data_IF_396968153827
#
_entry.id   IF_396968153827
#
_cell.length_a   1.000
_cell.length_b   1.000
_cell.length_c   1.000
_cell.angle_alpha   90.00
_cell.angle_beta   90.00
_cell.angle_gamma   90.00
#
_symmetry.space_group_name_H-M   'P 1'
#
loop_
_entity.id
_entity.type
_entity.pdbx_description
1 polymer ?
#
# COMPACT_ATOMS: atom_id res chain seq x y z
N UNK A 1 19.57 -6.36 -2.14
CA UNK A 1 19.81 -7.49 -1.11
C UNK A 1 19.87 -8.90 -1.99
N UNK A 2 20.40 -9.93 -1.62
CA UNK A 2 20.83 -10.94 -2.34
C UNK A 2 20.18 -11.92 -2.46
N UNK A 3 19.64 -12.65 -3.11
CA UNK A 3 18.56 -13.66 -3.61
C UNK A 3 19.28 -14.55 -3.44
N UNK A 4 18.60 -15.93 -3.28
CA UNK A 4 19.48 -17.55 -3.81
C UNK A 4 19.92 -17.45 -5.08
N UNK A 5 20.53 -18.23 -5.67
CA UNK A 5 21.00 -18.20 -7.27
C UNK A 5 20.04 -18.87 -8.03
N UNK A 6 19.16 -19.59 -7.10
CA UNK A 6 17.80 -20.28 -7.92
C UNK A 6 16.33 -19.75 -7.98
N UNK A 7 16.59 -18.94 -6.60
CA UNK A 7 14.88 -18.35 -7.03
C UNK A 7 14.04 -17.51 -7.93
N UNK A 8 15.11 -17.34 -8.92
CA UNK A 8 14.35 -16.64 -10.42
C UNK A 8 14.46 -17.19 -11.51
N UNK A 9 14.20 -18.54 -11.14
CA UNK A 9 13.92 -19.77 -12.27
C UNK A 9 12.56 -20.05 -11.69
N UNK A 10 11.71 -20.54 -12.29
CA UNK A 10 10.35 -21.14 -12.75
C UNK A 10 10.74 -22.42 -11.69
N UNK A 11 9.02 -22.34 -11.28
CA UNK A 11 9.01 -23.68 -9.92
C UNK A 11 7.84 -23.90 -10.28
N UNK A 12 7.19 -25.25 -9.84
CA UNK A 12 6.06 -25.83 -9.50
C UNK A 12 6.06 -25.31 -8.03
N UNK A 13 4.68 -25.17 -7.50
CA UNK A 13 4.77 -24.42 -5.91
C UNK A 13 2.80 -24.90 -5.73
N UNK A 14 2.79 -25.77 -4.92
CA UNK A 14 1.51 -25.99 -4.70
C UNK A 14 0.40 -26.50 -6.18
N UNK A 15 1.00 -27.18 -6.87
CA UNK A 15 0.41 -27.54 -7.82
C UNK A 15 0.22 -26.38 -9.07
N UNK A 16 0.75 -24.81 -8.56
CA UNK A 16 0.60 -23.97 -9.39
C UNK A 16 2.32 -23.58 -10.14
N UNK A 17 1.92 -23.07 -11.50
CA UNK A 17 3.70 -22.79 -11.99
C UNK A 17 3.67 -21.27 -12.21
N UNK A 18 4.93 -21.37 -11.05
CA UNK A 18 5.16 -19.86 -11.08
C UNK A 18 5.98 -19.65 -12.31
N UNK A 19 5.84 -18.54 -12.95
CA UNK A 19 6.79 -17.98 -13.77
C UNK A 19 8.46 -17.42 -13.15
N UNK A 20 9.13 -17.21 -14.17
CA UNK A 20 10.50 -16.70 -13.28
C UNK A 20 10.40 -15.33 -13.85
N UNK A 21 9.32 -14.78 -14.83
CA UNK A 21 9.06 -13.49 -14.65
C UNK A 21 8.14 -12.99 -13.30
N UNK A 22 7.46 -14.01 -12.73
CA UNK A 22 6.80 -13.56 -11.64
C UNK A 22 8.04 -13.84 -10.50
N UNK A 23 8.51 -14.40 -10.72
CA UNK A 23 9.89 -14.58 -9.42
C UNK A 23 10.71 -13.42 -9.73
N UNK A 24 10.81 -12.70 -10.34
CA UNK A 24 11.74 -11.01 -10.72
C UNK A 24 10.58 -10.38 -10.49
N UNK A 25 9.67 -9.98 -10.34
CA UNK A 25 8.39 -9.34 -9.11
C UNK A 25 8.86 -9.35 -8.55
N UNK A 26 8.49 -10.60 -7.24
CA UNK A 26 8.78 -10.44 -6.00
C UNK A 26 10.28 -10.49 -5.74
N UNK A 27 11.52 -10.67 -6.22
CA UNK A 27 12.67 -10.25 -5.80
C UNK A 27 12.44 -8.88 -5.85
N UNK A 28 12.08 -8.25 -6.99
CA UNK A 28 11.98 -6.32 -7.10
C UNK A 28 11.24 -6.13 -6.06
N UNK A 29 9.66 -6.52 -5.44
CA UNK A 29 9.22 -6.19 -4.34
C UNK A 29 10.36 -6.40 -3.18
N UNK A 30 10.96 -7.54 -3.06
CA UNK A 30 11.76 -7.39 -1.86
C UNK A 30 12.75 -6.46 -1.73
N UNK A 31 13.33 -5.66 -2.90
CA UNK A 31 13.94 -5.32 -2.81
C UNK A 31 13.29 -3.31 -2.25
N UNK A 32 12.36 -3.34 -2.55
CA UNK A 32 11.52 -2.25 -2.33
C UNK A 32 11.39 -2.57 -0.56
N UNK A 33 10.67 -3.72 -0.13
CA UNK A 33 10.67 -3.85 0.94
C UNK A 33 11.89 -3.59 1.79
N UNK A 34 13.10 -3.83 1.36
CA UNK A 34 14.16 -4.02 2.33
C UNK A 34 14.60 -2.29 2.60
N UNK A 35 14.44 -1.55 1.93
CA UNK A 35 14.42 -0.38 1.69
C UNK A 35 13.35 0.63 2.82
N UNK A 36 11.99 -0.30 2.57
CA UNK A 36 11.43 0.12 3.77
C UNK A 36 11.80 -0.15 5.05
N UNK A 37 12.26 -1.49 5.13
CA UNK A 37 12.45 -1.97 6.66
C UNK A 37 14.21 -1.70 7.27
N UNK A 38 14.74 -1.08 6.01
CA UNK A 38 15.78 -0.06 6.68
C UNK A 38 15.91 1.24 6.90
N UNK A 39 14.69 1.99 6.44
CA UNK A 39 14.36 3.06 7.14
C UNK A 39 13.15 3.11 8.23
N UNK A 40 12.28 1.97 8.74
CA UNK A 40 11.72 1.73 9.56
C UNK A 40 12.46 1.52 10.67
N UNK A 41 13.47 0.94 10.73
CA UNK A 41 14.52 0.27 11.50
C UNK A 41 15.02 1.25 12.30
N UNK A 42 15.92 2.47 11.35
CA UNK A 42 16.52 3.75 11.41
C UNK A 42 15.63 4.67 12.66
N UNK A 43 14.47 4.44 12.50
CA UNK A 43 13.57 5.30 12.70
C UNK A 43 12.88 5.24 13.62
N UNK A 44 12.62 3.82 14.20
CA UNK A 44 11.97 3.19 15.34
C UNK A 44 10.36 3.45 14.72
N UNK A 45 10.44 2.60 13.22
CA UNK A 45 9.09 2.69 12.90
C UNK A 45 7.88 1.10 13.10
N UNK A 46 6.84 0.86 13.27
CA UNK A 46 6.55 -0.32 13.47
C UNK A 46 5.68 -0.87 12.16
N UNK A 47 6.15 -1.15 11.53
CA UNK A 47 5.37 -1.62 10.48
C UNK A 47 5.16 -3.99 10.28
N UNK A 48 3.51 -4.08 9.72
CA UNK A 48 3.23 -5.39 10.19
C UNK A 48 2.91 -5.71 8.26
N UNK A 49 3.17 -7.00 8.20
CA UNK A 49 3.18 -8.17 7.03
C UNK A 49 1.45 -8.22 7.21
N UNK A 50 0.44 -7.95 5.95
CA UNK A 50 -0.71 -7.96 6.34
C UNK A 50 -1.13 -8.85 4.99
N UNK A 51 -2.76 -8.83 5.02
CA UNK A 51 -3.25 -9.62 3.56
C UNK A 51 -2.53 -10.89 3.18
N UNK A 52 -2.39 -10.85 2.08
CA UNK A 52 -2.14 -11.78 1.02
C UNK A 52 -0.19 -12.14 1.25
N UNK A 53 0.35 -11.28 1.54
CA UNK A 53 1.80 -11.58 2.66
C UNK A 53 1.86 -11.91 3.42
N UNK A 54 1.15 -11.65 4.37
CA UNK A 54 0.73 -12.40 6.27
C UNK A 54 0.60 -13.98 5.64
N UNK A 55 -0.64 -13.85 4.79
CA UNK A 55 -0.73 -15.36 5.09
C UNK A 55 -0.09 -16.25 4.11
N UNK A 56 1.12 -15.24 3.41
CA UNK A 56 1.88 -16.38 2.62
C UNK A 56 2.59 -16.52 3.25
N UNK A 57 2.93 -15.59 4.04
CA UNK A 57 4.59 -15.98 5.05
C UNK A 57 3.96 -17.17 5.85
N UNK A 58 2.67 -17.32 6.57
CA UNK A 58 2.27 -18.57 7.45
C UNK A 58 1.93 -19.87 6.58
N UNK A 59 1.44 -19.56 6.10
CA UNK A 59 0.68 -20.91 5.13
C UNK A 59 2.00 -21.77 4.10
N UNK A 60 2.65 -19.97 3.45
CA UNK A 60 3.55 -21.07 2.43
C UNK A 60 4.77 -20.82 2.76
N UNK A 61 5.06 -20.53 3.79
CA UNK A 61 6.46 -19.86 3.98
C UNK A 61 7.67 -18.81 3.16
N UNK A 62 6.56 -17.93 2.45
CA UNK A 62 7.08 -16.75 1.13
C UNK A 62 5.41 -16.58 0.09
N UNK A 63 5.44 -16.34 -0.54
CA UNK A 63 4.72 -15.98 -1.33
C UNK A 63 3.63 -16.90 -1.75
N UNK A 64 2.29 -16.43 -1.70
CA UNK A 64 1.50 -17.07 -1.77
C UNK A 64 1.80 -17.86 -4.03
N UNK A 65 1.48 -18.79 -4.42
CA UNK A 65 2.19 -18.79 -5.72
C UNK A 65 1.67 -18.17 -7.04
N UNK A 66 0.23 -17.65 -6.72
CA UNK A 66 -0.45 -17.08 -7.66
C UNK A 66 -0.94 -15.29 -7.31
N UNK A 67 -0.11 -14.89 -6.80
CA UNK A 67 -0.70 -13.90 -5.78
C UNK A 67 1.03 -13.24 -6.37
N UNK A 68 0.69 -11.35 -6.41
CA UNK A 68 1.85 -10.67 -7.33
C UNK A 68 2.11 -9.42 -6.39
N UNK A 69 1.64 -9.08 -5.77
CA UNK A 69 1.74 -8.12 -4.70
C UNK A 69 2.23 -8.29 -3.22
N UNK A 70 2.61 -7.11 -2.79
CA UNK A 70 2.99 -7.15 -1.12
C UNK A 70 2.33 -5.86 -0.55
N UNK A 71 1.81 -6.35 0.82
CA UNK A 71 0.95 -5.81 1.45
C UNK A 71 1.53 -5.28 3.53
N UNK A 72 2.00 -4.61 3.22
CA UNK A 72 2.11 -3.67 4.93
C UNK A 72 0.93 -3.04 5.49
N UNK A 73 1.07 -3.28 6.94
CA UNK A 73 0.16 -2.33 7.52
C UNK A 73 0.97 -1.02 8.55
N UNK A 74 0.54 -0.27 8.74
CA UNK A 74 1.23 0.95 9.87
C UNK A 74 0.33 1.08 10.49
N UNK A 75 0.37 1.48 11.51
CA UNK A 75 -0.42 2.40 12.95
C UNK A 75 -0.46 3.71 12.56
N UNK A 76 -1.41 4.45 12.58
CA UNK A 76 -1.50 5.97 11.98
C UNK A 76 -0.67 6.68 12.08
N UNK A 77 -0.10 6.74 14.24
CA UNK A 77 1.36 7.15 14.38
C UNK A 77 2.46 6.97 13.67
N UNK A 78 2.99 5.76 13.50
CA UNK A 78 3.86 5.14 12.69
C UNK A 78 3.88 5.62 11.11
N UNK A 79 2.52 5.48 10.53
CA UNK A 79 2.85 5.76 9.22
C UNK A 79 3.03 7.47 8.99
N UNK A 80 2.44 8.13 10.24
CA UNK A 80 2.40 9.99 9.55
C UNK A 80 3.89 9.91 9.94
N UNK A 81 4.87 9.59 10.57
CA UNK A 81 6.47 9.49 10.45
C UNK A 81 7.25 8.66 9.54
N UNK A 82 6.46 7.91 9.19
CA UNK A 82 7.29 7.19 7.79
C UNK A 82 6.86 8.28 6.70
N UNK A 83 5.66 8.85 6.69
CA UNK A 83 5.97 9.57 5.56
C UNK A 83 6.41 10.75 5.40
N UNK A 84 6.68 11.18 6.84
CA UNK A 84 7.75 12.59 7.03
C UNK A 84 8.86 12.26 7.03
N UNK A 85 9.84 11.52 6.97
CA UNK A 85 10.92 10.29 7.13
C UNK A 85 11.95 10.00 5.45
N UNK A 86 10.69 9.34 5.27
CA UNK A 86 11.13 8.41 3.89
C UNK A 86 11.46 9.29 2.43
N UNK A 87 10.99 10.39 2.12
CA UNK A 87 11.32 11.43 1.08
C UNK A 87 12.97 11.51 1.56
N UNK A 88 13.03 11.72 3.02
CA UNK A 88 14.09 12.18 3.36
C UNK A 88 15.52 10.95 3.32
N UNK A 89 15.37 10.06 3.37
CA UNK A 89 15.77 8.75 3.63
C UNK A 89 16.09 7.96 2.43
N UNK A 90 15.70 8.39 1.28
CA UNK A 90 15.41 7.51 -0.04
C UNK A 90 15.21 8.67 -1.30
N UNK A 91 16.34 8.62 -2.41
CA UNK A 91 15.46 8.95 -3.77
C UNK A 91 15.67 8.73 -4.77
N UNK A 92 15.49 6.98 -4.53
CA UNK A 92 15.51 6.11 -5.30
C UNK A 92 14.10 5.14 -5.17
N UNK A 93 13.40 5.22 -4.43
CA UNK A 93 11.53 4.85 -4.43
C UNK A 93 10.77 6.08 -4.02
N UNK A 94 10.30 6.39 -4.56
CA UNK A 94 8.68 6.86 -5.01
C UNK A 94 8.04 6.98 -3.65
N UNK A 95 7.14 7.50 -2.85
CA UNK A 95 6.20 8.14 -2.05
C UNK A 95 5.05 8.62 -2.56
N UNK A 96 3.88 7.06 -3.31
CA UNK A 96 2.82 7.54 -3.93
C UNK A 96 1.44 7.83 -2.98
N UNK A 97 1.00 9.27 -2.55
CA UNK A 97 -0.30 8.94 -1.96
C UNK A 97 -1.23 10.07 -2.26
N UNK A 98 -2.16 10.48 -1.93
CA UNK A 98 -2.72 11.11 -2.26
C UNK A 98 -2.91 12.94 -2.09
N UNK A 99 -1.84 13.06 -1.74
CA UNK A 99 -0.87 14.22 -1.42
C UNK A 99 0.18 14.72 -1.90
N UNK A 100 0.70 13.59 -2.60
CA UNK A 100 2.00 13.49 -3.16
C UNK A 100 1.79 13.47 -5.08
N UNK A 101 0.93 12.88 -5.37
CA UNK A 101 0.83 12.79 -6.71
C UNK A 101 -1.14 13.08 -6.84
N UNK A 102 -1.32 13.73 -8.32
CA UNK A 102 -2.77 14.92 -7.92
C UNK A 102 -3.66 12.96 -8.83
N UNK A 103 -3.01 12.53 -9.55
CA UNK A 103 -3.99 11.45 -10.33
C UNK A 103 -4.10 10.43 -9.49
N UNK A 104 -3.37 10.20 -7.91
CA UNK A 104 -3.46 9.19 -6.83
C UNK A 104 -5.02 9.30 -6.12
N UNK A 105 -5.88 8.81 -6.70
CA UNK A 105 -7.00 8.49 -6.20
C UNK A 105 -7.27 7.84 -5.05
N UNK A 106 -6.45 7.30 -4.67
CA UNK A 106 -6.72 5.83 -3.62
C UNK A 106 -5.72 6.69 -2.05
N UNK A 107 -7.06 5.94 -0.52
CA UNK A 107 -6.51 5.82 0.64
C UNK A 107 -5.36 4.69 0.84
N UNK A 108 -5.01 4.14 -0.10
CA UNK A 108 -4.00 3.74 0.10
C UNK A 108 -2.58 4.02 -0.08
N UNK A 109 -1.52 3.89 0.88
CA UNK A 109 -0.44 4.74 0.39
C UNK A 109 0.60 3.72 -0.55
N UNK A 110 1.32 4.08 -1.89
CA UNK A 110 2.36 2.96 -2.33
C UNK A 110 3.37 3.43 -2.38
N UNK A 111 4.67 2.74 -1.88
CA UNK A 111 6.02 2.92 -2.25
C UNK A 111 6.33 2.01 -3.88
N UNK A 112 6.96 3.09 -4.48
CA UNK A 112 7.08 2.27 -6.03
C UNK A 112 8.67 2.51 -6.30
N UNK A 113 9.45 1.76 -7.13
CA UNK A 113 10.65 1.69 -7.53
C UNK A 113 10.62 2.70 -8.78
N UNK A 114 9.74 3.41 -9.19
CA UNK A 114 9.74 4.69 -10.25
C UNK A 114 8.74 4.98 -10.50
N UNK A 115 8.41 5.80 -11.54
CA UNK A 115 7.08 6.27 -12.31
C UNK A 115 6.91 5.11 -13.71
N UNK A 116 7.58 4.66 -14.69
CA UNK A 116 7.90 4.47 -15.46
C UNK A 116 8.59 2.89 -15.37
N UNK A 117 7.99 2.17 -17.02
CA UNK A 117 8.81 1.19 -17.14
C UNK A 117 10.15 1.69 -17.58
N UNK A 118 11.18 0.43 -16.87
CA UNK A 118 12.99 1.25 -17.35
C UNK A 118 13.61 -0.29 -17.77
N UNK A 119 14.40 -0.58 -18.65
CA UNK A 119 15.10 -1.59 -19.45
C UNK A 119 16.57 -0.76 -19.52
N UNK A 120 16.78 -0.04 -18.22
CA UNK A 120 18.61 0.06 -18.45
C UNK A 120 18.89 -0.64 -17.70
N UNK A 121 20.45 -0.72 -17.82
CA UNK A 121 21.13 -2.06 -16.99
C UNK A 121 21.90 -1.85 -15.49
N UNK A 122 21.45 -0.55 -15.06
CA UNK A 122 21.35 -0.16 -13.59
C UNK A 122 19.97 -0.96 -13.19
N UNK A 123 18.94 -0.16 -13.60
CA UNK A 123 17.40 -0.34 -13.16
C UNK A 123 17.45 -2.39 -13.41
N UNK A 124 17.54 -2.98 -13.94
CA UNK A 124 17.27 -4.42 -14.13
C UNK A 124 18.44 -5.02 -13.20
N UNK A 125 19.84 -4.74 -13.32
CA UNK A 125 20.77 -4.88 -12.31
C UNK A 125 20.46 -5.31 -10.59
N UNK A 126 19.33 -3.91 -10.31
CA UNK A 126 18.92 -3.67 -9.16
C UNK A 126 17.84 -4.24 -8.76
N UNK A 127 16.62 -4.32 -9.28
CA UNK A 127 15.90 -5.26 -9.47
C UNK A 127 15.58 -6.47 -10.28
N UNK A 128 16.69 -7.39 -10.40
CA UNK A 128 16.63 -8.81 -10.65
C UNK A 128 16.17 -8.95 -11.63
N UNK A 129 16.42 -8.29 -13.17
CA UNK A 129 15.93 -8.22 -14.45
C UNK A 129 14.09 -7.76 -14.30
N UNK A 130 13.46 -7.42 -13.48
CA UNK A 130 12.13 -6.48 -13.49
C UNK A 130 12.09 -5.44 -14.18
N UNK A 131 11.78 -5.02 -15.24
CA UNK A 131 11.55 -3.73 -15.77
C UNK A 131 10.76 -2.94 -15.26
N UNK A 132 9.52 -3.48 -14.71
CA UNK A 132 7.97 -2.94 -14.44
C UNK A 132 8.43 -2.22 -12.98
N UNK A 133 7.19 -1.02 -13.30
CA UNK A 133 6.91 -0.41 -11.73
C UNK A 133 6.29 -1.35 -10.74
N UNK A 134 6.97 -1.71 -9.68
CA UNK A 134 6.85 -2.88 -8.95
C UNK A 134 6.72 -1.50 -7.43
N UNK A 135 5.80 -1.87 -6.71
CA UNK A 135 5.43 -1.03 -5.58
C UNK A 135 4.91 -2.18 -4.73
N UNK A 136 5.04 -2.03 -3.25
CA UNK A 136 4.06 -1.87 -2.00
C UNK A 136 3.19 -1.51 -1.39
N UNK A 137 2.33 -2.19 -1.09
CA UNK A 137 0.90 -1.34 -1.21
C UNK A 137 1.12 -1.10 1.13
N UNK A 138 0.72 -0.11 1.28
CA UNK A 138 0.70 0.32 2.84
C UNK A 138 -0.68 1.22 3.35
N UNK A 139 -1.36 0.15 4.22
CA UNK A 139 -2.93 -0.04 4.62
C UNK A 139 -2.53 1.04 6.24
N UNK A 140 -3.26 1.98 6.71
CA UNK A 140 -2.97 2.36 7.84
C UNK A 140 -4.58 1.66 8.56
N UNK A 141 -4.01 2.00 9.94
CA UNK A 141 -4.94 1.22 11.03
C UNK A 141 -4.59 2.13 11.95
N UNK A 142 -6.39 2.68 12.73
CA UNK A 142 -6.44 3.25 13.63
C UNK A 142 -7.08 2.52 14.47
N UNK A 143 -7.30 3.13 15.90
CA UNK A 143 -7.67 2.60 17.34
C UNK A 143 -9.15 2.34 16.51
N UNK A 144 -10.17 1.06 17.10
CA UNK A 144 -10.81 1.09 17.32
C UNK A 144 -11.89 2.21 18.53
N UNK A 145 -13.03 2.73 18.05
CA UNK A 145 -13.53 3.78 18.84
C UNK A 145 -13.80 3.02 20.38
N UNK A 146 -13.92 3.94 21.41
CA UNK A 146 -13.98 3.32 22.79
C UNK A 146 -15.34 2.92 23.08
N UNK A 147 -16.25 3.31 22.46
CA UNK A 147 -17.53 2.67 22.50
C UNK A 147 -18.46 1.84 21.60
N UNK A 148 -19.41 1.30 21.54
CA UNK A 148 -19.90 0.40 20.20
C UNK A 148 -20.62 1.59 19.55
N UNK A 149 -21.07 2.97 19.90
CA UNK A 149 -21.37 4.16 19.58
C UNK A 149 -21.22 5.16 18.90
N UNK A 150 -19.83 5.37 19.62
CA UNK A 150 -18.87 5.93 18.75
C UNK A 150 -18.25 4.99 17.13
N UNK A 151 -18.25 3.50 17.65
CA UNK A 151 -17.49 2.85 16.26
C UNK A 151 -18.69 2.99 15.43
N UNK A 152 -20.10 2.64 15.77
CA UNK A 152 -21.16 3.14 14.45
C UNK A 152 -20.95 4.26 13.52
N UNK A 153 -21.09 5.53 14.88
CA UNK A 153 -21.10 6.46 14.33
C UNK A 153 -19.58 6.76 13.07
N UNK A 154 -18.54 5.68 13.52
CA UNK A 154 -17.63 6.19 12.79
C UNK A 154 -17.45 5.71 11.46
N UNK A 155 -18.17 4.17 11.63
CA UNK A 155 -18.42 3.51 10.46
C UNK A 155 -19.48 4.06 9.55
N UNK A 156 -20.31 4.88 9.75
CA UNK A 156 -21.51 5.20 8.91
C UNK A 156 -20.69 7.06 8.10
N UNK A 157 -19.63 7.63 8.97
CA UNK A 157 -18.97 8.19 8.50
C UNK A 157 -18.08 7.93 7.45
N UNK A 158 -17.31 7.31 7.55
CA UNK A 158 -15.94 6.64 6.49
C UNK A 158 -17.11 6.04 5.05
N UNK A 159 -18.42 5.31 5.67
CA UNK A 159 -19.72 4.89 4.41
C UNK A 159 -19.67 6.32 3.91
N UNK A 160 -20.36 7.25 4.17
CA UNK A 160 -20.59 8.22 3.60
C UNK A 160 -19.45 8.99 2.51
N UNK A 161 -18.37 9.24 3.44
CA UNK A 161 -17.23 9.53 2.66
C UNK A 161 -16.38 8.62 1.74
N UNK A 162 -16.91 7.37 1.83
CA UNK A 162 -16.35 6.48 0.62
C UNK A 162 -17.20 6.72 -0.59
N UNK A 163 -18.96 6.79 -0.14
CA UNK A 163 -19.98 6.88 -1.25
C UNK A 163 -19.76 7.99 -2.09
N UNK A 164 -19.13 9.57 -1.36
CA UNK A 164 -18.68 10.78 -2.04
C UNK A 164 -17.76 11.26 -3.11
N UNK A 165 -16.51 10.13 -2.64
CA UNK A 165 -15.41 9.36 -3.38
C UNK A 165 -15.63 8.78 -4.76
N UNK A 166 -16.56 8.10 -4.60
CA UNK A 166 -17.49 6.88 -5.15
C UNK A 166 -17.99 7.99 -7.03
N UNK A 167 -19.33 8.79 -6.04
CA UNK A 167 -19.86 9.67 -7.23
C UNK A 167 -19.06 10.48 -7.47
N UNK A 168 -18.03 11.61 -7.29
CA UNK A 168 -16.72 12.13 -7.84
C UNK A 168 -16.03 11.50 -8.88
N UNK A 169 -15.51 10.06 -8.38
CA UNK A 169 -14.73 9.27 -9.35
C UNK A 169 -16.19 9.07 -10.78
N UNK A 170 -17.35 8.39 -10.38
CA UNK A 170 -18.12 8.57 -11.66
C UNK A 170 -19.24 9.52 -12.01
N UNK A 171 -18.21 10.70 -11.81
CA UNK A 171 -19.21 12.23 -12.25
C UNK A 171 -20.59 12.52 -12.10
N UNK A 172 -20.94 11.25 -10.75
CA UNK A 172 -22.45 11.36 -10.66
C UNK A 172 -22.88 12.16 -9.68
N UNK A 173 -23.10 13.74 -10.20
CA UNK A 173 -23.57 14.79 -9.20
C UNK A 173 -25.34 14.76 -9.17
N UNK A 174 -25.48 14.47 -7.95
CA UNK A 174 -27.23 14.38 -8.10
C UNK A 174 -27.17 15.65 -7.15
N UNK A 175 -28.19 16.27 -6.68
CA UNK A 175 -28.64 17.96 -5.80
C UNK A 175 -29.01 17.21 -4.55
N UNK A 176 -29.50 16.14 -4.74
CA UNK A 176 -29.90 14.99 -3.37
C UNK A 176 -28.68 14.64 -2.17
N UNK A 177 -27.90 14.05 -3.25
CA UNK A 177 -26.80 13.69 -2.54
C UNK A 177 -25.95 14.93 -2.18
N UNK A 178 -25.77 15.83 -3.04
CA UNK A 178 -24.98 16.92 -2.58
C UNK A 178 -25.90 17.74 -1.53
N UNK A 179 -27.33 17.70 -0.60
CA UNK A 179 -28.28 18.27 0.18
C UNK A 179 -27.59 17.63 1.47
N UNK A 180 -27.72 16.31 1.34
CA UNK A 180 -27.32 15.65 2.47
C UNK A 180 -26.15 15.51 2.98
N UNK A 181 -24.86 15.91 2.28
CA UNK A 181 -23.70 15.90 3.06
C UNK A 181 -23.85 18.09 3.16
N UNK A 182 -24.37 18.56 3.34
CA UNK A 182 -23.87 20.23 3.64
C UNK A 182 -25.00 20.79 4.78
N UNK A 183 -26.07 20.18 4.59
CA UNK A 183 -26.82 20.75 5.99
C UNK A 183 -26.85 19.94 7.50
N UNK A 184 -26.82 18.53 7.43
CA UNK A 184 -26.78 18.45 9.10
C UNK A 184 -25.57 17.83 9.43
N UNK A 185 -24.60 17.37 8.47
CA UNK A 185 -23.50 16.42 9.65
C UNK A 185 -22.00 17.56 9.89
N UNK A 186 -22.59 18.61 8.73
CA UNK A 186 -21.30 19.61 9.40
C UNK A 186 -21.57 20.73 10.47
N UNK A 187 -22.86 20.44 10.68
CA UNK A 187 -23.42 21.33 12.43
C UNK A 187 -23.59 20.72 13.13
N UNK A 188 -23.96 19.12 13.22
CA UNK A 188 -23.59 18.68 14.75
C UNK A 188 -21.96 17.88 14.37
N UNK A 189 -20.68 18.19 13.98
CA UNK A 189 -19.72 17.96 13.85
C UNK A 189 -19.02 19.80 14.31
N UNK A 190 -19.68 20.25 14.56
CA UNK A 190 -19.41 21.87 15.48
C UNK A 190 -20.27 21.94 16.60
N UNK A 191 -20.75 20.93 17.44
CA UNK A 191 -21.52 21.18 18.75
C UNK A 191 -20.96 20.52 19.65
N UNK A 192 -19.94 19.79 19.14
CA UNK A 192 -19.02 18.76 20.29
C UNK A 192 -17.47 19.79 20.98
#
# INVERSE_FOLDING_TARGET
>A
MRVPDNFLEGEIRNSFYVESMMKKVWAAQLEVLHEIDRICKKHNITYFADWGTLLGAVRHKGFIPWDDDMDITMKRQDYIKFCEVFPKETTELDLVTIYTEEWWNSLITRVVNGKRIRFDDEHLQKYHGCPWVIGLDIFIVDYVAPTQEDDEYTCEIIKIVSALVANIEENIYDDETCLLYTSDAADEARSV
#
